data_IF_055619330947
#
_entry.id   IF_055619330947
#
_cell.length_a   1.000
_cell.length_b   1.000
_cell.length_c   1.000
_cell.angle_alpha   90.00
_cell.angle_beta   90.00
_cell.angle_gamma   90.00
#
_symmetry.space_group_name_H-M   'P 1'
#
loop_
_entity.id
_entity.type
_entity.pdbx_description
1 polymer ?
#
# COMPACT_ATOMS: atom_id res chain seq x y z
N UNK A 1 34.69 27.26 -46.82
CA UNK A 1 34.26 27.51 -45.82
C UNK A 1 32.92 26.90 -45.13
N UNK A 2 33.07 26.54 -43.87
CA UNK A 2 31.97 25.08 -43.17
C UNK A 2 31.31 25.95 -42.40
N UNK A 3 29.96 25.31 -42.14
CA UNK A 3 28.94 25.68 -41.32
C UNK A 3 28.17 24.44 -40.84
N UNK A 4 27.12 23.56 -39.85
CA UNK A 4 26.73 22.84 -39.99
C UNK A 4 25.72 22.23 -40.08
N UNK A 5 25.18 21.07 -40.37
CA UNK A 5 23.49 20.60 -40.14
C UNK A 5 23.96 19.50 -39.26
N UNK A 6 23.46 20.06 -37.93
CA UNK A 6 22.15 19.19 -36.75
C UNK A 6 21.40 18.28 -37.37
N UNK A 7 21.15 16.97 -36.55
CA UNK A 7 20.91 16.65 -35.32
C UNK A 7 20.07 15.44 -35.34
N UNK A 8 20.52 14.33 -34.93
CA UNK A 8 19.61 13.12 -34.08
C UNK A 8 18.97 12.36 -34.65
N UNK A 9 18.94 11.24 -34.64
CA UNK A 9 18.09 10.38 -33.88
C UNK A 9 19.25 9.18 -33.74
N UNK A 10 19.59 8.86 -31.97
CA UNK A 10 19.83 7.77 -31.77
C UNK A 10 18.82 6.33 -31.63
N UNK A 11 19.09 5.56 -31.80
CA UNK A 11 18.50 3.42 -31.41
C UNK A 11 17.73 3.54 -30.08
N UNK A 12 16.81 3.63 -30.27
CA UNK A 12 16.16 3.46 -29.03
C UNK A 12 16.15 2.27 -27.61
N UNK A 13 15.86 2.37 -26.86
CA UNK A 13 16.23 1.45 -25.71
C UNK A 13 15.28 0.74 -25.07
N UNK A 14 14.71 -0.08 -25.00
CA UNK A 14 13.42 -0.57 -24.53
C UNK A 14 13.24 0.20 -22.80
N UNK A 15 11.89 0.37 -22.52
CA UNK A 15 11.66 0.49 -20.98
C UNK A 15 10.82 -1.08 -20.38
N UNK A 16 11.46 -1.90 -19.92
CA UNK A 16 11.01 -2.57 -18.89
C UNK A 16 10.68 -2.16 -17.84
N UNK A 17 9.49 -1.80 -17.25
CA UNK A 17 8.53 -1.28 -16.31
C UNK A 17 8.11 -2.76 -15.23
N UNK A 18 8.68 -2.88 -13.85
CA UNK A 18 8.04 -3.86 -13.31
C UNK A 18 6.76 -3.17 -12.10
N UNK A 19 5.72 -2.74 -12.64
CA UNK A 19 4.75 -2.66 -11.33
C UNK A 19 4.48 -4.08 -10.73
N UNK A 20 4.61 -3.67 -9.20
CA UNK A 20 4.26 -4.56 -8.19
C UNK A 20 2.91 -4.01 -7.94
N UNK A 21 1.84 -5.11 -8.35
CA UNK A 21 0.98 -5.88 -7.38
C UNK A 21 0.10 -4.51 -6.26
N UNK A 22 -0.55 -4.11 -7.04
CA UNK A 22 -2.01 -4.19 -5.87
C UNK A 22 -2.49 -5.14 -5.72
N UNK A 23 -2.63 -5.77 -4.45
CA UNK A 23 -4.09 -6.29 -3.39
C UNK A 23 -4.07 -6.13 -2.07
N UNK A 24 -4.82 -6.14 -1.27
CA UNK A 24 -4.77 -5.59 0.17
C UNK A 24 -3.46 -6.85 0.98
N UNK A 25 -2.29 -6.64 0.97
CA UNK A 25 -1.31 -6.49 1.37
C UNK A 25 -0.85 -5.54 2.30
N UNK A 26 -1.11 -5.80 3.85
CA UNK A 26 0.18 -5.09 4.51
C UNK A 26 1.28 -5.67 4.17
N UNK A 27 2.61 -4.37 3.73
CA UNK A 27 3.51 -4.75 3.65
C UNK A 27 4.76 -3.27 3.00
N UNK A 28 5.92 -4.16 2.37
CA UNK A 28 6.65 -2.86 1.68
C UNK A 28 6.20 -2.35 0.48
N UNK A 29 5.37 -3.25 -0.36
CA UNK A 29 5.15 -2.06 -1.55
C UNK A 29 3.55 -1.63 -1.57
N UNK A 30 2.94 -1.63 -0.24
CA UNK A 30 1.86 -0.76 0.54
C UNK A 30 2.11 0.39 0.83
N UNK A 31 3.43 0.66 1.48
CA UNK A 31 4.20 1.64 2.08
C UNK A 31 4.84 2.45 0.49
N UNK A 32 5.06 2.13 -0.19
CA UNK A 32 6.06 2.65 -1.20
C UNK A 32 4.47 3.49 -2.10
N UNK A 33 2.99 2.20 -2.69
CA UNK A 33 2.25 2.84 -2.50
C UNK A 33 1.71 4.17 -1.90
N UNK A 34 1.66 4.14 -0.68
CA UNK A 34 1.53 5.32 0.15
C UNK A 34 2.10 6.86 -0.09
N UNK A 35 4.04 6.32 -0.80
CA UNK A 35 4.45 6.90 -0.56
C UNK A 35 4.44 8.05 -2.13
N UNK A 36 3.87 7.58 -2.58
CA UNK A 36 3.48 7.74 -3.93
C UNK A 36 2.73 8.68 -4.37
N UNK A 37 1.74 8.78 -3.59
CA UNK A 37 0.59 9.81 -2.99
C UNK A 37 1.14 11.51 -3.06
N UNK A 38 2.23 10.99 -2.27
CA UNK A 38 2.99 12.49 -2.41
C UNK A 38 3.60 13.01 -3.22
N UNK A 39 3.74 12.38 -4.36
CA UNK A 39 4.76 12.77 -5.36
C UNK A 39 4.46 14.63 -6.21
N UNK A 40 5.19 15.13 -6.18
CA UNK A 40 5.33 16.46 -6.72
C UNK A 40 4.76 17.20 -5.27
N UNK A 41 5.33 17.02 -3.96
CA UNK A 41 4.97 17.81 -3.32
C UNK A 41 6.20 18.58 -2.83
N UNK A 42 6.03 19.17 -2.66
CA UNK A 42 7.20 20.32 -2.44
C UNK A 42 7.60 21.07 -1.01
N UNK A 43 8.80 21.43 -0.02
CA UNK A 43 8.93 21.29 1.30
C UNK A 43 8.27 22.93 1.64
N UNK A 44 8.61 23.17 0.63
CA UNK A 44 7.99 25.10 0.98
C UNK A 44 6.37 25.01 0.92
N UNK A 45 5.97 24.53 -0.53
CA UNK A 45 4.85 25.23 -0.57
C UNK A 45 3.53 23.90 -0.39
N UNK A 46 4.30 23.08 0.01
CA UNK A 46 3.20 21.75 0.57
C UNK A 46 3.60 21.75 2.40
N UNK A 47 4.49 22.66 3.08
CA UNK A 47 5.04 22.41 4.32
C UNK A 47 4.36 22.36 5.12
N UNK A 48 2.79 22.98 5.36
CA UNK A 48 1.95 22.61 6.40
C UNK A 48 1.57 21.22 6.01
N UNK A 49 0.68 20.77 4.30
CA UNK A 49 0.73 19.37 4.44
C UNK A 49 1.37 18.24 4.83
N UNK A 50 2.64 18.31 4.28
CA UNK A 50 3.88 17.58 4.88
C UNK A 50 4.25 17.54 6.46
N UNK A 51 4.41 18.27 7.11
CA UNK A 51 4.17 18.50 8.48
C UNK A 51 3.25 18.09 9.25
N UNK A 52 1.97 18.53 8.63
CA UNK A 52 0.81 17.60 9.01
C UNK A 52 0.84 15.97 9.14
N UNK A 53 1.49 15.08 7.87
CA UNK A 53 1.44 13.96 7.78
C UNK A 53 2.56 13.36 8.35
N UNK A 54 3.65 14.05 8.93
CA UNK A 54 4.70 13.51 9.90
C UNK A 54 3.96 13.74 11.51
N UNK A 55 3.68 14.92 11.85
CA UNK A 55 2.77 14.71 12.91
C UNK A 55 2.11 13.62 13.47
N UNK A 56 1.05 13.40 11.88
CA UNK A 56 0.20 12.10 12.83
C UNK A 56 0.56 10.81 12.77
N UNK A 57 1.81 10.37 12.71
CA UNK A 57 2.92 9.84 12.28
C UNK A 57 3.69 9.71 13.92
N UNK A 58 3.17 10.74 14.76
CA UNK A 58 4.75 11.17 16.14
C UNK A 58 5.25 12.08 15.61
N UNK A 59 5.82 11.99 14.19
CA UNK A 59 7.18 12.62 14.07
C UNK A 59 7.12 14.26 13.96
N UNK A 60 7.75 14.77 14.64
CA UNK A 60 7.59 16.38 14.82
C UNK A 60 8.95 17.07 13.96
N UNK A 61 8.66 17.34 12.39
CA UNK A 61 9.86 17.79 12.00
C UNK A 61 9.19 18.98 11.11
N UNK A 62 10.42 20.06 11.13
CA UNK A 62 9.66 20.94 9.71
C UNK A 62 10.43 20.79 8.79
N UNK A 63 9.74 20.80 7.26
CA UNK A 63 10.18 20.16 6.38
C UNK A 63 10.88 21.44 5.58
N UNK A 64 10.67 22.46 6.12
CA UNK A 64 11.31 23.82 5.40
C UNK A 64 13.15 24.16 5.87
N UNK A 65 13.11 23.34 6.92
CA UNK A 65 14.50 23.63 8.14
C UNK A 65 15.31 22.32 8.61
N UNK A 66 14.53 21.09 8.22
CA UNK A 66 14.93 20.09 8.31
C UNK A 66 14.72 18.95 7.80
N UNK A 67 16.46 18.02 7.45
CA UNK A 67 16.57 17.18 6.92
C UNK A 67 15.20 16.16 7.19
N UNK A 68 14.42 15.69 6.06
CA UNK A 68 12.82 15.09 6.45
C UNK A 68 12.75 13.34 5.52
N UNK A 69 13.96 13.23 4.97
CA UNK A 69 13.41 12.19 4.10
C UNK A 69 13.41 10.33 4.92
N UNK A 70 13.94 10.64 6.35
CA UNK A 70 13.64 9.45 7.19
C UNK A 70 12.08 9.79 7.91
N UNK A 71 11.85 10.90 8.16
CA UNK A 71 10.28 11.24 8.52
C UNK A 71 9.26 10.52 7.63
N UNK A 72 9.93 10.85 6.29
CA UNK A 72 9.13 10.36 4.94
C UNK A 72 8.82 8.85 4.79
N UNK A 73 10.04 8.28 4.83
CA UNK A 73 10.17 6.57 4.76
C UNK A 73 8.97 5.99 6.36
N UNK A 74 9.84 6.91 7.41
CA UNK A 74 9.03 5.91 8.52
C UNK A 74 7.67 6.11 8.48
N UNK A 75 6.89 7.03 7.81
CA UNK A 75 5.74 7.61 8.21
C UNK A 75 4.88 6.87 6.90
N UNK A 76 5.78 7.06 6.16
CA UNK A 76 4.92 5.79 5.14
C UNK A 76 4.95 4.37 5.41
N UNK A 77 5.92 3.61 6.22
CA UNK A 77 5.90 2.74 6.65
C UNK A 77 4.49 2.38 7.63
N UNK A 78 4.42 3.03 9.06
CA UNK A 78 3.54 3.36 9.56
C UNK A 78 2.14 3.49 9.24
N UNK A 79 1.91 4.34 7.89
CA UNK A 79 0.81 4.04 7.53
C UNK A 79 0.57 2.40 6.56
N UNK A 80 1.24 2.04 6.73
CA UNK A 80 1.51 0.47 6.06
C UNK A 80 1.55 -0.71 6.97
N UNK A 81 1.47 -0.31 8.38
CA UNK A 81 1.52 -0.96 9.57
C UNK A 81 2.93 -1.81 9.89
N UNK A 82 3.68 -0.68 9.17
CA UNK A 82 4.76 -1.68 9.33
C UNK A 82 6.06 -0.71 10.59
N UNK A 83 6.33 -1.47 11.62
CA UNK A 83 7.83 -0.12 12.29
C UNK A 83 8.70 0.06 11.64
N UNK A 84 8.78 1.54 11.60
CA UNK A 84 9.98 1.78 10.67
C UNK A 84 11.57 1.71 11.46
N UNK A 85 12.48 2.67 11.41
CA UNK A 85 13.48 2.56 12.30
C UNK A 85 13.66 3.33 13.33
N UNK A 86 12.51 4.26 13.23
CA UNK A 86 12.42 5.07 14.44
C UNK A 86 13.24 5.98 14.82
N UNK A 87 14.55 6.86 13.89
CA UNK A 87 15.12 7.72 13.36
C UNK A 87 14.94 8.67 12.39
N UNK A 88 15.27 9.90 12.87
CA UNK A 88 14.92 11.31 11.70
C UNK A 88 16.74 10.72 10.72
N UNK A 89 17.62 9.74 11.20
CA UNK A 89 19.15 9.48 10.64
C UNK A 89 18.20 8.74 9.95
N UNK A 90 18.46 9.21 7.95
CA UNK A 90 18.34 7.96 6.81
C UNK A 90 19.55 6.97 7.47
N UNK A 91 20.81 6.97 7.29
CA UNK A 91 21.75 5.52 7.81
C UNK A 91 20.89 4.54 8.61
N UNK A 92 20.15 5.22 9.76
CA UNK A 92 19.13 4.15 10.87
C UNK A 92 18.80 3.13 9.95
N UNK A 93 18.54 3.08 8.97
CA UNK A 93 17.67 1.98 8.00
C UNK A 93 19.14 1.09 7.23
N UNK A 94 20.26 1.56 7.73
CA UNK A 94 21.10 0.30 7.13
C UNK A 94 21.07 -1.22 7.70
N UNK A 95 20.41 -0.96 9.07
CA UNK A 95 19.99 -3.00 9.57
C UNK A 95 18.59 -2.78 10.11
N UNK A 96 17.99 -2.11 8.65
CA UNK A 96 16.25 -1.83 9.21
C UNK A 96 16.15 -3.44 8.36
N UNK A 97 15.53 -4.27 8.42
CA UNK A 97 14.44 -5.46 8.03
C UNK A 97 15.64 -6.74 7.36
N UNK A 98 15.15 -7.28 7.08
CA UNK A 98 16.64 -8.29 6.13
C UNK A 98 16.91 -7.54 4.59
N UNK A 99 18.09 -7.66 4.52
CA UNK A 99 19.14 -7.18 3.62
C UNK A 99 19.23 -8.05 2.27
N UNK A 100 19.18 -7.04 1.47
CA UNK A 100 18.34 -7.48 -0.26
C UNK A 100 19.82 -7.27 -1.15
N UNK A 101 20.03 -8.32 -1.98
CA UNK A 101 21.05 -8.47 -2.79
C UNK A 101 20.74 -7.83 -3.49
N UNK A 102 21.76 -7.13 -4.45
CA UNK A 102 21.81 -5.94 -5.89
C UNK A 102 20.99 -7.46 -7.11
N UNK A 103 20.41 -7.15 -7.79
CA UNK A 103 19.34 -7.06 -9.05
C UNK A 103 18.22 -7.99 -8.28
N UNK A 104 18.10 -8.36 -6.77
CA UNK A 104 16.52 -8.98 -6.09
C UNK A 104 15.79 -7.51 -5.21
N UNK A 105 15.95 -6.47 -6.01
CA UNK A 105 15.30 -5.27 -5.50
C UNK A 105 13.61 -5.49 -5.93
N UNK A 106 12.86 -5.07 -4.65
CA UNK A 106 11.18 -5.21 -5.20
C UNK A 106 10.86 -4.16 -4.74
N UNK A 107 9.91 -3.66 -5.13
CA UNK A 107 8.89 -2.20 -4.80
C UNK A 107 8.19 -2.54 -3.56
N UNK A 108 9.25 -1.13 -2.86
CA UNK A 108 9.09 -1.04 -1.12
C UNK A 108 9.95 -1.23 -0.18
N UNK A 109 10.85 -1.95 -0.96
CA UNK A 109 12.21 -2.27 -0.60
C UNK A 109 12.98 -0.90 -0.10
N UNK A 110 13.60 -0.56 0.43
CA UNK A 110 14.18 0.41 1.35
C UNK A 110 15.42 0.60 0.94
N UNK A 111 15.81 1.95 -0.04
CA UNK A 111 16.73 2.20 -0.44
C UNK A 111 18.00 3.25 0.44
N UNK A 112 19.10 3.09 0.69
CA UNK A 112 19.90 4.03 1.73
C UNK A 112 21.19 4.49 0.74
N UNK A 113 21.41 5.39 0.44
CA UNK A 113 22.50 6.09 0.29
C UNK A 113 23.43 6.34 1.39
N UNK A 114 24.26 5.64 2.02
CA UNK A 114 25.05 5.70 3.10
C UNK A 114 26.15 7.07 2.65
N UNK A 115 26.57 7.47 1.53
CA UNK A 115 27.89 7.95 1.47
C UNK A 115 29.35 7.69 2.43
N UNK A 116 29.39 6.61 2.83
CA UNK A 116 30.35 6.48 3.37
C UNK A 116 30.33 6.40 5.29
N UNK A 117 29.33 6.60 5.06
CA UNK A 117 28.29 6.64 6.95
C UNK A 117 28.18 5.56 7.49
N UNK A 118 28.46 5.08 8.95
CA UNK A 118 27.87 4.30 9.62
C UNK A 118 26.19 4.07 10.03
N UNK A 119 25.51 2.88 10.52
CA UNK A 119 24.11 3.18 10.81
C UNK A 119 23.59 4.43 11.78
N UNK A 120 23.05 4.98 11.53
CA UNK A 120 23.02 5.50 12.77
C UNK A 120 23.61 7.33 12.85
N UNK A 121 24.65 7.34 11.70
CA UNK A 121 25.30 8.41 10.99
C UNK A 121 24.69 9.62 10.43
N UNK A 122 24.53 11.23 10.63
CA UNK A 122 23.64 11.55 10.05
C UNK A 122 24.30 11.95 8.56
N UNK A 123 23.32 12.75 7.44
CA UNK A 123 24.09 13.01 6.44
C UNK A 123 24.07 11.51 5.22
N UNK A 124 23.51 10.57 5.29
CA UNK A 124 22.76 9.91 4.18
C UNK A 124 21.32 10.27 3.76
N UNK A 125 20.90 9.70 2.61
CA UNK A 125 19.40 9.51 2.43
C UNK A 125 18.97 8.63 2.22
N UNK A 126 17.66 8.12 2.18
CA UNK A 126 16.96 7.63 2.11
C UNK A 126 15.60 7.41 1.27
N UNK A 127 14.93 6.62 0.72
CA UNK A 127 14.01 6.63 0.02
C UNK A 127 13.38 4.61 0.10
N UNK A 128 12.39 4.96 -0.71
CA UNK A 128 11.46 3.41 -1.48
C UNK A 128 12.05 3.26 -2.46
N UNK A 129 12.56 1.94 -3.21
CA UNK A 129 13.02 1.54 -4.27
C UNK A 129 11.72 1.20 -4.97
N UNK A 130 11.63 1.44 -6.70
CA UNK A 130 10.11 1.34 -6.94
C UNK A 130 9.94 -0.14 -7.82
N UNK A 131 11.21 -0.94 -7.64
CA UNK A 131 11.20 -1.65 -8.67
C UNK A 131 11.46 -1.93 -10.23
N UNK A 132 11.75 -0.36 -10.04
CA UNK A 132 12.18 -0.25 -11.61
C UNK A 132 13.71 -0.11 -12.02
N UNK A 133 14.27 -0.83 -12.84
CA UNK A 133 15.72 -0.53 -12.69
C UNK A 133 15.99 -0.64 -14.40
N UNK A 134 17.28 0.19 -14.42
CA UNK A 134 17.60 0.59 -15.89
C UNK A 134 19.00 0.36 -16.09
N UNK A 135 19.77 0.45 -17.20
CA UNK A 135 21.03 0.67 -17.39
C UNK A 135 20.96 2.37 -17.97
N UNK A 136 22.55 2.90 -17.07
CA UNK A 136 22.36 4.27 -17.70
C UNK A 136 23.27 4.43 -18.65
N UNK A 137 22.09 5.02 -20.14
CA UNK A 137 22.95 5.36 -20.53
C UNK A 137 23.79 5.54 -21.70
N UNK A 138 24.65 6.39 -20.56
CA UNK A 138 26.12 7.15 -20.89
C UNK A 138 27.09 6.59 -19.79
N UNK A 139 26.98 5.93 -18.78
CA UNK A 139 28.09 5.03 -18.13
C UNK A 139 27.82 3.50 -18.34
N UNK A 140 26.43 2.71 -18.78
CA UNK A 140 26.62 1.61 -18.85
C UNK A 140 26.61 0.98 -17.24
N UNK A 141 26.22 1.21 -16.07
CA UNK A 141 25.82 1.13 -14.71
C UNK A 141 24.61 0.57 -14.64
N UNK A 142 24.23 -0.32 -13.71
CA UNK A 142 22.52 -0.42 -13.11
C UNK A 142 22.16 0.93 -12.45
N UNK A 143 20.91 1.06 -12.33
CA UNK A 143 20.44 2.07 -11.87
C UNK A 143 19.10 1.50 -10.81
N UNK A 144 19.05 1.75 -9.85
CA UNK A 144 17.39 2.01 -9.28
C UNK A 144 16.64 3.48 -9.30
N UNK A 145 15.60 3.20 -9.66
CA UNK A 145 14.61 4.27 -9.44
C UNK A 145 14.16 3.84 -7.81
N UNK A 146 14.79 5.10 -7.59
CA UNK A 146 13.63 5.46 -5.93
C UNK A 146 13.30 6.75 -6.06
N UNK A 147 12.05 6.52 -5.16
CA UNK A 147 11.07 7.51 -4.56
C UNK A 147 11.67 8.00 -3.38
N UNK A 148 11.84 9.13 -2.90
CA UNK A 148 11.88 9.69 -1.44
C UNK A 148 11.42 11.16 -1.57
N UNK A 149 11.57 11.58 -0.43
CA UNK A 149 11.02 12.87 -0.21
C UNK A 149 12.39 13.96 0.47
N UNK A 150 12.79 15.29 0.94
CA UNK A 150 13.60 15.79 0.61
C UNK A 150 14.71 15.77 -0.42
N UNK A 151 14.27 15.93 -1.80
CA UNK A 151 15.25 15.45 -2.71
C UNK A 151 14.83 16.50 -3.22
N UNK A 152 15.64 16.98 -4.34
CA UNK A 152 15.66 17.67 -5.86
C UNK A 152 14.84 17.21 -6.74
N UNK A 153 14.16 17.80 -8.21
CA UNK A 153 13.03 17.12 -8.70
C UNK A 153 11.81 17.57 -8.91
N UNK A 154 11.15 18.43 -8.41
CA UNK A 154 9.83 18.71 -8.13
C UNK A 154 9.53 20.60 -9.16
N UNK A 155 9.07 20.36 -9.59
CA UNK A 155 8.48 21.09 -10.08
C UNK A 155 9.24 22.77 -10.32
N UNK A 156 9.40 22.50 -9.00
CA UNK A 156 10.32 24.18 -7.76
C UNK A 156 11.35 24.23 -8.26
N UNK A 157 11.77 23.14 -8.09
CA UNK A 157 13.43 22.80 -8.38
C UNK A 157 14.09 22.70 -6.91
N UNK A 158 12.88 23.32 -5.63
CA UNK A 158 13.41 22.96 -4.33
C UNK A 158 13.57 21.27 -3.37
N UNK A 159 14.07 21.55 -2.34
CA UNK A 159 13.49 19.62 -1.82
C UNK A 159 11.83 19.34 -1.75
N UNK A 160 11.69 18.56 -2.54
CA UNK A 160 10.41 17.29 -1.74
C UNK A 160 10.22 15.96 -2.67
N UNK A 161 9.23 15.16 -2.67
CA UNK A 161 8.92 14.56 -3.38
C UNK A 161 9.03 14.00 -4.63
N UNK A 162 10.19 13.17 -5.17
CA UNK A 162 10.36 13.26 -6.50
C UNK A 162 10.96 11.59 -6.36
N UNK A 163 10.67 11.08 -7.45
CA UNK A 163 11.58 9.70 -8.14
C UNK A 163 12.78 10.42 -8.51
N UNK A 164 14.05 9.72 -8.20
CA UNK A 164 15.16 9.85 -8.88
C UNK A 164 15.64 8.30 -9.35
N UNK A 165 16.62 7.96 -10.38
CA UNK A 165 17.51 7.56 -10.91
C UNK A 165 18.38 7.33 -10.14
N UNK A 166 18.98 6.00 -9.54
CA UNK A 166 20.43 6.21 -8.50
C UNK A 166 21.56 4.98 -8.85
N UNK A 167 22.52 5.28 -9.01
CA UNK A 167 23.78 3.92 -9.15
C UNK A 167 23.21 3.11 -8.57
N UNK A 168 22.94 1.75 -8.70
CA UNK A 168 23.07 0.19 -7.65
C UNK A 168 24.26 0.38 -6.94
N UNK A 169 24.67 0.46 -7.30
CA UNK A 169 26.47 0.88 -6.89
C UNK A 169 26.58 1.67 -5.51
N UNK A 170 25.68 2.48 -5.36
CA UNK A 170 25.43 3.36 -4.07
C UNK A 170 24.17 2.94 -3.21
N UNK A 171 23.28 2.26 -3.69
CA UNK A 171 22.23 2.02 -2.75
C UNK A 171 22.65 0.48 -2.13
N UNK A 172 22.82 0.90 -0.68
CA UNK A 172 22.30 -0.22 0.23
C UNK A 172 20.71 -1.30 0.41
N UNK A 173 20.22 -1.70 0.26
CA UNK A 173 18.64 -1.87 -0.03
C UNK A 173 18.11 -3.29 1.04
N UNK A 174 17.43 -2.79 1.61
CA UNK A 174 17.13 -3.55 2.57
C UNK A 174 15.20 -3.83 2.84
N UNK A 175 14.77 -4.66 2.87
CA UNK A 175 13.60 -5.00 2.70
C UNK A 175 12.95 -5.38 4.11
N UNK A 176 11.69 -4.04 3.96
CA UNK A 176 10.66 -4.15 5.78
C UNK A 176 10.63 -5.50 5.99
N UNK A 177 10.91 -6.53 7.20
CA UNK A 177 10.64 -7.41 8.10
C UNK A 177 8.84 -6.82 7.93
N UNK A 178 8.15 -7.76 7.38
CA UNK A 178 7.03 -7.68 7.27
C UNK A 178 6.66 -9.63 7.72
N UNK A 179 5.38 -9.68 8.70
CA UNK A 179 4.96 -11.23 9.07
C UNK A 179 3.87 -11.02 7.90
N UNK A 180 3.53 -11.59 6.69
CA UNK A 180 2.33 -12.42 6.16
C UNK A 180 1.04 -12.82 6.82
N UNK A 181 1.81 -14.14 7.73
CA UNK A 181 1.32 -14.68 8.49
C UNK A 181 -0.12 -13.71 9.41
N UNK A 182 0.49 -11.98 10.07
CA UNK A 182 -0.40 -12.00 10.27
C UNK A 182 -2.02 -10.68 9.43
N UNK A 183 -1.66 -11.28 8.72
CA UNK A 183 -2.80 -10.76 7.60
C UNK A 183 -4.04 -12.04 7.22
N UNK A 184 -3.31 -13.01 7.60
CA UNK A 184 -4.24 -14.45 7.29
C UNK A 184 -5.25 -15.23 8.60
N UNK A 185 -4.54 -14.42 9.71
CA UNK A 185 -5.69 -14.70 10.77
C UNK A 185 -6.62 -13.48 11.21
N UNK A 186 -7.38 -12.73 10.40
CA UNK A 186 -8.37 -12.12 9.71
C UNK A 186 -9.59 -12.59 8.67
N UNK A 187 -9.14 -13.61 8.09
CA UNK A 187 -10.07 -14.94 7.04
C UNK A 187 -10.52 -16.13 8.05
N UNK A 188 -11.56 -15.40 8.89
CA UNK A 188 -12.84 -16.67 9.72
C UNK A 188 -13.13 -17.13 8.33
N UNK A 189 -13.23 -18.14 7.46
CA UNK A 189 -14.34 -19.16 7.29
C UNK A 189 -15.52 -18.99 6.98
N UNK A 190 -15.27 -18.78 5.46
CA UNK A 190 -17.39 -19.00 4.80
C UNK A 190 -17.53 -20.71 5.73
N UNK A 191 -18.78 -20.87 6.31
CA UNK A 191 -19.50 -22.36 6.57
C UNK A 191 -21.09 -21.82 6.84
N UNK A 192 -21.79 -22.37 6.33
CA UNK A 192 -22.96 -22.18 5.59
C UNK A 192 -23.93 -22.14 6.82
N UNK A 193 -24.70 -21.10 7.25
CA UNK A 193 -26.43 -21.02 7.69
C UNK A 193 -26.91 -20.28 8.41
N UNK A 194 -27.97 -19.41 8.08
CA UNK A 194 -29.24 -18.98 8.70
C UNK A 194 -29.39 -18.25 9.78
N UNK A 195 -29.46 -17.12 10.00
CA UNK A 195 -30.20 -16.73 11.19
C UNK A 195 -29.91 -15.49 11.82
N UNK A 196 -30.77 -14.13 11.31
CA UNK A 196 -31.23 -13.21 11.74
C UNK A 196 -30.33 -12.41 13.17
N UNK A 197 -29.36 -12.00 13.51
CA UNK A 197 -29.74 -10.92 14.40
C UNK A 197 -28.82 -9.59 14.19
N UNK A 198 -29.43 -8.51 14.37
CA UNK A 198 -29.41 -7.06 14.07
C UNK A 198 -28.88 -6.82 15.41
N UNK A 199 -27.08 -5.92 15.25
CA UNK A 199 -26.42 -5.51 16.54
C UNK A 199 -25.18 -6.27 16.37
N UNK A 200 -24.25 -5.51 16.57
CA UNK A 200 -22.63 -6.51 16.71
C UNK A 200 -21.81 -6.76 15.67
N UNK A 201 -21.37 -5.66 14.96
CA UNK A 201 -20.34 -5.91 14.49
C UNK A 201 -19.32 -4.50 14.70
N UNK A 202 -18.51 -4.00 15.37
CA UNK A 202 -17.55 -3.39 15.14
C UNK A 202 -17.16 -2.97 13.58
N UNK A 203 -17.34 -2.41 12.62
CA UNK A 203 -17.18 -1.74 11.46
C UNK A 203 -15.23 -1.57 11.64
N UNK A 204 -14.93 -2.56 11.44
CA UNK A 204 -13.35 -2.98 10.94
C UNK A 204 -13.00 -1.59 9.62
N UNK A 205 -12.08 -0.76 9.83
CA UNK A 205 -11.81 0.22 9.13
C UNK A 205 -11.17 0.08 8.11
N UNK A 206 -11.84 -0.46 6.93
CA UNK A 206 -11.32 -0.42 5.41
C UNK A 206 -11.43 1.22 5.21
N UNK A 207 -9.84 1.52 4.72
CA UNK A 207 -9.66 3.03 4.42
C UNK A 207 -10.37 3.18 3.01
N UNK A 208 -9.52 4.20 1.79
CA UNK A 208 -10.53 4.41 0.37
C UNK A 208 -10.19 3.25 -0.47
N UNK A 209 -9.18 2.59 -0.08
CA UNK A 209 -9.39 1.31 -1.41
C UNK A 209 -10.72 0.42 -0.70
N UNK A 210 -10.81 0.04 0.40
CA UNK A 210 -11.70 -0.91 1.13
C UNK A 210 -13.57 -0.16 0.12
N UNK A 211 -13.86 0.96 0.34
CA UNK A 211 -14.85 1.41 -0.54
C UNK A 211 -14.68 0.55 -2.30
N UNK A 212 -13.93 0.63 -2.91
CA UNK A 212 -13.68 0.15 -3.93
C UNK A 212 -13.92 -1.43 -4.22
N UNK A 213 -13.40 -1.93 -3.35
CA UNK A 213 -13.24 -3.40 -2.82
C UNK A 213 -14.60 -4.00 -2.91
N UNK A 214 -15.21 -3.12 -2.16
CA UNK A 214 -17.25 -3.35 -1.24
C UNK A 214 -17.35 -3.68 -2.59
N UNK A 215 -17.60 -2.37 -3.48
CA UNK A 215 -18.08 -1.65 -4.72
C UNK A 215 -17.39 -2.97 -6.07
N UNK A 216 -16.81 -3.23 -6.10
CA UNK A 216 -15.95 -4.29 -6.75
C UNK A 216 -16.02 -6.05 -6.39
N UNK A 217 -16.72 -6.54 -5.02
CA UNK A 217 -17.04 -7.27 -4.86
C UNK A 217 -17.66 -8.70 -5.75
N UNK A 218 -19.06 -7.77 -6.17
CA UNK A 218 -19.94 -8.79 -7.36
C UNK A 218 -19.32 -8.99 -8.12
N UNK A 219 -18.30 -7.88 -8.67
CA UNK A 219 -17.75 -8.57 -9.87
C UNK A 219 -16.76 -9.32 -9.96
N UNK A 220 -16.16 -9.49 -9.06
CA UNK A 220 -14.73 -10.26 -8.33
C UNK A 220 -15.78 -11.57 -8.09
N UNK A 221 -17.15 -12.08 -7.71
CA UNK A 221 -17.55 -13.55 -8.02
C UNK A 221 -18.28 -14.06 -8.96
N UNK A 222 -17.83 -13.08 -10.15
CA UNK A 222 -18.94 -13.14 -11.55
C UNK A 222 -17.30 -13.99 -12.70
N UNK A 223 -16.46 -13.97 -11.89
CA UNK A 223 -14.87 -14.87 -12.55
C UNK A 223 -14.36 -16.11 -11.80
N UNK A 224 -15.63 -16.36 -10.95
CA UNK A 224 -16.20 -17.69 -10.53
C UNK A 224 -16.17 -18.49 -11.76
N UNK A 225 -17.09 -17.61 -12.92
CA UNK A 225 -17.23 -18.60 -14.13
C UNK A 225 -16.14 -18.65 -14.84
N UNK A 226 -14.87 -19.69 -15.15
CA UNK A 226 -13.85 -19.78 -16.05
C UNK A 226 -14.45 -18.96 -17.29
N UNK A 227 -14.91 -19.18 -17.91
CA UNK A 227 -15.25 -18.68 -19.12
C UNK A 227 -15.16 -16.90 -19.23
N UNK A 228 -15.89 -16.61 -18.52
CA UNK A 228 -15.57 -15.09 -17.97
C UNK A 228 -14.23 -14.86 -17.47
N UNK A 229 -13.82 -15.46 -16.86
CA UNK A 229 -12.32 -15.15 -16.15
C UNK A 229 -11.41 -15.05 -17.68
N UNK A 230 -11.61 -16.13 -18.37
CA UNK A 230 -10.70 -16.49 -19.87
C UNK A 230 -10.93 -15.13 -20.31
N UNK A 231 -12.06 -14.83 -20.79
CA UNK A 231 -12.71 -13.52 -21.68
C UNK A 231 -11.67 -12.35 -21.07
N UNK A 232 -11.89 -12.37 -19.94
CA UNK A 232 -11.14 -10.92 -19.17
C UNK A 232 -9.54 -11.63 -19.87
N UNK A 233 -9.04 -12.54 -19.26
CA UNK A 233 -8.02 -12.60 -20.31
C UNK A 233 -7.30 -12.21 -21.17
N UNK A 234 -8.21 -12.48 -22.23
CA UNK A 234 -8.61 -12.59 -23.67
C UNK A 234 -8.47 -11.10 -23.81
N UNK A 235 -9.03 -10.36 -22.95
CA UNK A 235 -9.26 -8.57 -23.01
C UNK A 235 -8.20 -7.96 -22.87
N UNK A 236 -7.37 -8.22 -21.95
CA UNK A 236 -5.75 -8.11 -21.27
C UNK A 236 -4.94 -8.29 -22.25
N UNK A 237 -5.07 -9.55 -23.09
CA UNK A 237 -4.17 -9.52 -24.14
C UNK A 237 -3.92 -9.27 -25.15
N UNK A 238 -5.23 -8.39 -25.89
CA UNK A 238 -5.60 -7.36 -26.87
C UNK A 238 -5.71 -5.67 -26.47
N UNK A 239 -5.81 -5.55 -25.61
CA UNK A 239 -5.83 -4.09 -25.56
C UNK A 239 -5.01 -3.41 -24.58
N UNK A 240 -3.93 -4.10 -23.70
CA UNK A 240 -2.55 -3.40 -23.49
C UNK A 240 -3.24 -2.72 -22.23
N UNK A 241 -2.30 -1.95 -21.26
CA UNK A 241 -2.76 -1.18 -20.36
C UNK A 241 -3.22 -1.61 -18.90
N UNK A 242 -2.66 -3.12 -18.62
CA UNK A 242 -2.77 -3.64 -18.14
C UNK A 242 -3.54 -3.39 -16.48
N UNK A 243 -3.43 -3.26 -15.75
CA UNK A 243 -4.44 -2.94 -14.39
C UNK A 243 -5.79 -2.06 -14.57
N UNK A 244 -4.85 -0.71 -15.44
CA UNK A 244 -5.70 0.40 -15.86
C UNK A 244 -7.00 0.13 -17.10
N UNK A 245 -6.81 -1.21 -17.74
CA UNK A 245 -7.91 -1.90 -18.15
C UNK A 245 -8.87 -2.50 -17.98
N UNK A 246 -8.50 -3.39 -16.74
CA UNK A 246 -9.62 -4.04 -15.90
C UNK A 246 -10.65 -2.99 -14.94
N UNK A 247 -9.61 -1.67 -14.65
CA UNK A 247 -10.30 -0.83 -13.94
C UNK A 247 -11.65 0.15 -14.87
N UNK A 248 -11.10 -0.08 -16.03
CA UNK A 248 -12.02 0.86 -16.65
C UNK A 248 -12.93 0.06 -17.11
N UNK A 249 -13.31 -1.64 -17.09
CA UNK A 249 -14.02 -2.19 -17.13
C UNK A 249 -14.89 -2.47 -16.32
N UNK A 250 -14.51 -2.52 -15.14
CA UNK A 250 -15.15 -2.62 -13.95
C UNK A 250 -15.93 -1.29 -13.19
N UNK A 251 -14.97 -0.50 -14.01
CA UNK A 251 -16.05 1.14 -13.59
C UNK A 251 -17.37 1.64 -14.54
N UNK A 252 -17.00 0.34 -15.85
CA UNK A 252 -18.33 0.79 -16.56
C UNK A 252 -19.29 -0.55 -15.88
N UNK A 253 -19.08 -1.92 -16.26
CA UNK A 253 -19.91 -2.02 -15.86
C UNK A 253 -20.44 -1.73 -14.26
N UNK A 254 -19.70 -1.45 -13.37
CA UNK A 254 -21.00 -1.08 -12.10
C UNK A 254 -21.59 0.42 -12.33
N UNK A 255 -21.04 0.95 -13.56
CA UNK A 255 -21.70 1.97 -13.66
C UNK A 255 -23.28 1.77 -14.49
N UNK A 256 -23.27 0.48 -15.81
CA UNK A 256 -24.33 0.42 -15.87
C UNK A 256 -24.99 -0.45 -15.26
N UNK A 257 -24.81 -0.99 -14.50
CA UNK A 257 -25.50 -1.76 -13.40
C UNK A 257 -26.90 -1.13 -12.32
N UNK A 258 -26.18 0.20 -12.19
CA UNK A 258 -27.13 1.29 -11.46
C UNK A 258 -28.54 1.88 -12.49
N UNK A 259 -28.37 1.66 -13.29
CA UNK A 259 -29.46 1.50 -14.26
C UNK A 259 -29.91 0.30 -15.41
N UNK A 260 -29.02 -0.45 -15.03
CA UNK A 260 -29.34 -1.95 -15.90
C UNK A 260 -29.03 -2.97 -15.10
N UNK A 261 -29.87 -3.57 -14.31
CA UNK A 261 -29.81 -4.40 -13.41
C UNK A 261 -30.13 -5.58 -13.99
N UNK A 262 -28.93 -6.64 -13.66
CA UNK A 262 -28.54 -7.97 -13.94
C UNK A 262 -27.54 -7.83 -15.32
N UNK A 263 -26.79 -6.87 -15.24
CA UNK A 263 -25.92 -6.54 -16.17
C UNK A 263 -24.47 -7.04 -15.89
N UNK A 264 -23.87 -8.00 -16.59
CA UNK A 264 -23.00 -8.98 -16.09
C UNK A 264 -21.59 -8.47 -16.51
N UNK A 265 -20.40 -8.74 -16.22
CA UNK A 265 -19.57 -8.71 -16.82
C UNK A 265 -19.00 -9.63 -18.01
N UNK A 266 -19.95 -10.86 -18.36
CA UNK A 266 -20.55 -11.44 -19.09
C UNK A 266 -20.64 -10.64 -20.84
N UNK A 267 -21.30 -9.68 -20.04
CA UNK A 267 -22.44 -8.91 -21.41
C UNK A 267 -21.58 -8.08 -21.82
N UNK A 268 -20.39 -7.41 -21.15
CA UNK A 268 -19.45 -6.04 -21.48
C UNK A 268 -18.66 -6.57 -22.04
N UNK A 269 -18.06 -8.14 -21.81
CA UNK A 269 -16.77 -8.21 -22.44
C UNK A 269 -17.30 -9.04 -23.69
N UNK A 270 -18.42 -9.76 -23.78
CA UNK A 270 -19.14 -10.22 -25.36
C UNK A 270 -19.71 -8.82 -25.80
N UNK A 271 -19.49 -7.61 -25.68
CA UNK A 271 -19.78 -6.41 -26.52
C UNK A 271 -19.12 -5.95 -27.34
N UNK A 272 -19.43 -5.54 -28.44
CA UNK A 272 -18.70 -4.92 -29.61
C UNK A 272 -18.28 -3.67 -29.21
N UNK A 273 -17.76 -3.16 -28.11
CA UNK A 273 -16.96 -2.07 -27.50
C UNK A 273 -15.32 -3.06 -27.55
N UNK A 274 -15.44 -3.89 -27.11
CA UNK A 274 -13.87 -4.50 -27.61
C UNK A 274 -12.94 -5.23 -28.87
N UNK A 275 -12.12 -4.80 -28.96
CA UNK A 275 -11.34 -5.12 -30.33
C UNK A 275 -11.48 -6.50 -30.32
N UNK A 276 -11.33 -7.58 -29.87
CA UNK A 276 -11.33 -9.12 -29.32
C UNK A 276 -12.53 -9.29 -29.74
N UNK A 277 -13.75 -8.79 -30.10
CA UNK A 277 -15.31 -9.40 -30.55
C UNK A 277 -15.23 -8.75 -32.25
N UNK A 278 -14.15 -8.34 -32.76
CA UNK A 278 -14.60 -7.53 -33.77
C UNK A 278 -14.01 -8.88 -34.99
N UNK A 279 -15.17 -8.83 -36.19
CA UNK A 279 -14.56 -9.76 -37.40
C UNK A 279 -13.43 -10.26 -37.76
N UNK A 280 -12.88 -11.28 -37.48
CA UNK A 280 -11.75 -11.79 -38.09
C UNK A 280 -10.55 -11.80 -36.87
N UNK A 281 -10.80 -11.43 -35.58
CA UNK A 281 -9.95 -11.15 -34.59
C UNK A 281 -10.46 -12.50 -33.90
N UNK A 282 -9.11 -13.38 -33.82
CA UNK A 282 -8.98 -14.99 -32.96
C UNK A 282 -8.77 -14.97 -31.56
N UNK A 283 -8.61 -15.87 -30.81
CA UNK A 283 -7.94 -15.61 -29.67
C UNK A 283 -6.77 -15.57 -29.28
N UNK A 284 -5.95 -14.65 -28.71
CA UNK A 284 -4.68 -14.67 -28.51
C UNK A 284 -3.85 -15.81 -27.79
N UNK A 285 -2.63 -16.58 -27.91
CA UNK A 285 -2.43 -17.63 -27.15
C UNK A 285 -1.97 -17.04 -25.77
N UNK A 286 -2.14 -17.07 -24.68
CA UNK A 286 -1.78 -16.67 -23.13
C UNK A 286 -1.03 -17.53 -22.81
N UNK A 287 0.93 -17.14 -22.28
CA UNK A 287 1.71 -18.34 -21.72
C UNK A 287 1.03 -18.32 -20.09
N UNK A 288 1.33 -19.40 -19.37
CA UNK A 288 1.14 -19.90 -18.08
C UNK A 288 1.53 -18.37 -17.36
N UNK A 289 2.63 -17.75 -17.56
CA UNK A 289 3.35 -16.14 -17.52
C UNK A 289 2.42 -14.83 -17.17
N UNK A 290 2.02 -15.31 -18.65
CA UNK A 290 0.96 -13.68 -18.73
C UNK A 290 -0.07 -13.95 -17.65
N UNK A 291 -0.18 -14.91 -18.17
CA UNK A 291 -1.43 -15.16 -17.32
C UNK A 291 -1.85 -15.26 -15.86
N UNK A 292 -0.88 -15.74 -15.14
CA UNK A 292 -0.22 -15.13 -12.93
C UNK A 292 0.04 -13.54 -13.29
N UNK A 293 0.34 -12.68 -14.11
CA UNK A 293 0.53 -11.23 -14.34
C UNK A 293 -0.97 -10.77 -14.61
N UNK A 294 -1.75 -11.46 -15.49
CA UNK A 294 -3.37 -10.95 -15.70
C UNK A 294 -4.08 -11.45 -14.14
N UNK A 295 -4.04 -12.60 -13.87
CA UNK A 295 -4.92 -12.48 -12.84
C UNK A 295 -4.39 -11.58 -11.45
N UNK A 296 -2.95 -11.18 -11.46
CA UNK A 296 -2.22 -10.26 -10.10
C UNK A 296 -2.95 -8.68 -10.39
N UNK A 297 -2.93 -8.64 -11.97
CA UNK A 297 -3.84 -6.80 -12.31
C UNK A 297 -5.19 -7.03 -11.56
N UNK A 298 -5.85 -8.31 -12.29
CA UNK A 298 -7.40 -8.39 -11.71
C UNK A 298 -7.49 -8.38 -10.25
N UNK A 299 -6.30 -9.17 -9.38
CA UNK A 299 -6.83 -9.17 -8.14
C UNK A 299 -6.45 -7.47 -7.24
N UNK A 300 -5.49 -6.91 -7.99
CA UNK A 300 -5.18 -5.49 -7.58
C UNK A 300 -6.33 -4.62 -7.80
N UNK A 301 -7.14 -4.47 -9.12
CA UNK A 301 -8.58 -4.07 -9.20
C UNK A 301 -9.72 -4.19 -8.66
N UNK A 302 -10.26 -5.57 -8.33
CA UNK A 302 -10.55 -6.36 -6.96
C UNK A 302 -10.09 -5.67 -5.27
N UNK A 303 -9.16 -5.58 -4.89
CA UNK A 303 -8.40 -5.22 -4.30
C UNK A 303 -8.57 -3.64 -3.73
N UNK A 304 -9.38 -2.74 -5.16
CA UNK A 304 -9.41 -1.61 -4.54
C UNK A 304 -8.60 -0.24 -5.21
N UNK A 305 -8.00 -0.85 -6.45
CA UNK A 305 -7.05 -0.26 -6.88
C UNK A 305 -7.79 1.16 -7.91
N UNK A 306 -6.85 2.33 -7.65
CA UNK A 306 -7.85 3.54 -8.44
C UNK A 306 -6.99 4.59 -9.19
N UNK A 307 -5.95 3.22 -10.55
CA UNK A 307 -5.11 4.51 -11.40
C UNK A 307 -5.67 5.12 -11.97
N UNK A 308 -7.09 5.20 -12.57
CA UNK A 308 -7.77 5.82 -13.73
C UNK A 308 -9.01 6.73 -12.39
N UNK A 309 -9.18 6.23 -11.76
CA UNK A 309 -9.74 7.86 -11.02
C UNK A 309 -11.08 7.61 -11.13
N UNK A 310 -11.75 6.33 -11.72
CA UNK A 310 -13.48 6.32 -11.85
C UNK A 310 -13.35 6.09 -13.44
N UNK A 311 -12.56 6.29 -14.23
CA UNK A 311 -12.60 6.29 -15.54
C UNK A 311 -13.20 5.53 -16.38
N UNK A 312 -14.57 5.45 -16.90
CA UNK A 312 -15.22 3.99 -18.02
C UNK A 312 -14.72 3.53 -18.85
N UNK A 313 -13.95 4.93 -20.24
CA UNK A 313 -13.62 4.17 -21.11
C UNK A 313 -11.86 4.15 -21.27
N UNK A 314 -11.90 2.74 -22.01
CA UNK A 314 -10.54 2.61 -22.25
C UNK A 314 -10.66 2.90 -24.03
N UNK A 315 -9.62 3.33 -24.95
CA UNK A 315 -9.36 3.16 -26.13
C UNK A 315 -7.59 3.04 -26.50
N UNK A 316 -7.49 2.87 -27.89
CA UNK A 316 -5.96 3.38 -28.26
C UNK A 316 -5.87 4.41 -28.87
N UNK A 317 -4.78 5.01 -29.04
CA UNK A 317 -4.57 6.42 -30.03
C UNK A 317 -4.85 6.63 -31.47
N UNK A 318 -6.02 6.63 -31.59
CA UNK A 318 -6.88 6.65 -33.11
C UNK A 318 -7.97 6.14 -32.60
N UNK A 319 -8.74 5.63 -31.76
CA UNK A 319 -9.85 4.71 -31.74
C UNK A 319 -11.31 6.57 -31.28
N UNK A 320 -12.05 6.16 -32.20
CA UNK A 320 -13.35 7.09 -31.68
C UNK A 320 -13.45 8.02 -30.32
N UNK A 321 -13.44 7.36 -29.55
CA UNK A 321 -13.25 7.55 -28.11
C UNK A 321 -12.26 8.36 -27.47
N UNK A 322 -11.28 8.56 -28.04
CA UNK A 322 -10.22 9.61 -27.84
C UNK A 322 -10.27 10.85 -27.55
N UNK A 323 -11.26 11.29 -28.19
CA UNK A 323 -11.36 12.68 -27.80
C UNK A 323 -12.37 13.16 -26.34
N UNK A 324 -13.02 11.79 -25.92
CA UNK A 324 -14.21 12.19 -24.64
C UNK A 324 -13.40 12.67 -23.47
N UNK A 325 -14.06 13.73 -22.74
CA UNK A 325 -13.34 14.47 -22.17
C UNK A 325 -13.53 13.40 -20.61
N UNK A 326 -12.18 14.47 -19.92
CA UNK A 326 -12.04 13.55 -18.45
C UNK A 326 -10.44 12.87 -18.27
N UNK A 327 -9.76 12.76 -19.62
CA UNK A 327 -8.82 12.07 -20.12
C UNK A 327 -7.67 12.02 -18.63
N UNK A 328 -7.31 10.73 -18.29
CA UNK A 328 -5.94 10.41 -17.05
C UNK A 328 -4.95 9.27 -17.62
N UNK A 329 -3.80 10.24 -18.20
CA UNK A 329 -2.54 9.28 -18.07
C UNK A 329 -2.23 8.05 -17.00
N UNK A 330 -1.77 7.16 -17.74
CA UNK A 330 -1.38 6.02 -16.63
C UNK A 330 -0.03 5.59 -17.13
N UNK A 331 0.99 5.91 -16.63
CA UNK A 331 2.51 5.68 -16.64
C UNK A 331 2.76 4.72 -16.83
N UNK A 332 3.42 4.36 -18.15
CA UNK A 332 3.78 3.12 -19.26
C UNK A 332 2.74 2.73 -19.84
N UNK A 333 1.42 3.24 -20.00
CA UNK A 333 -0.06 2.91 -20.90
C UNK A 333 0.36 4.08 -21.93
N UNK A 334 0.19 3.38 -23.42
CA UNK A 334 -0.17 4.30 -24.41
C UNK A 334 -1.82 4.02 -24.67
N UNK A 335 -2.51 3.90 -23.58
CA UNK A 335 -4.01 3.37 -23.78
C UNK A 335 -4.43 5.22 -23.25
N UNK A 336 -5.67 5.55 -23.91
CA UNK A 336 -6.32 6.59 -23.23
C UNK A 336 -7.75 6.28 -22.13
N UNK A 337 -7.73 6.70 -20.92
CA UNK A 337 -8.45 6.50 -20.27
C UNK A 337 -9.62 8.04 -19.72
N UNK A 338 -10.92 7.79 -20.43
CA UNK A 338 -12.14 9.09 -20.21
C UNK A 338 -12.76 8.58 -20.08
N UNK A 339 -13.87 9.53 -19.80
CA UNK A 339 -15.54 9.36 -19.53
C UNK A 339 -16.35 8.82 -21.24
N UNK A 340 -17.09 7.34 -20.93
CA UNK A 340 -17.29 6.21 -21.32
C UNK A 340 -19.19 6.77 -21.67
N UNK A 341 -19.43 6.95 -23.09
CA UNK A 341 -20.88 7.06 -23.45
C UNK A 341 -20.93 5.87 -24.90
N UNK A 342 -22.67 5.71 -24.51
CA UNK A 342 -23.30 4.78 -25.50
C UNK A 342 -24.50 4.37 -24.88
N UNK A 343 -24.61 3.19 -25.17
CA UNK A 343 -25.92 2.25 -24.97
C UNK A 343 -25.67 0.75 -24.43
N UNK A 344 -26.98 0.71 -23.70
CA UNK A 344 -26.84 -1.18 -23.21
C UNK A 344 -28.40 -1.20 -23.18
N UNK A 345 -28.57 -2.25 -23.66
CA UNK A 345 -29.95 -2.85 -23.31
C UNK A 345 -31.20 -1.97 -23.23
N UNK A 346 -30.88 -1.09 -23.86
CA UNK A 346 -31.77 0.34 -24.37
C UNK A 346 -31.79 1.59 -23.31
N UNK A 347 -30.72 1.34 -22.59
CA UNK A 347 -30.47 2.76 -21.88
C UNK A 347 -28.77 3.33 -22.47
N UNK A 348 -29.10 4.43 -22.36
CA UNK A 348 -28.33 5.37 -22.90
C UNK A 348 -27.59 5.82 -21.66
N UNK A 349 -25.76 6.20 -21.72
CA UNK A 349 -25.00 6.63 -21.20
C UNK A 349 -24.07 7.80 -21.71
N UNK A 350 -24.53 8.90 -21.22
CA UNK A 350 -23.20 10.31 -21.68
C UNK A 350 -22.17 10.20 -20.89
N UNK A 351 -21.15 11.14 -21.72
CA UNK A 351 -19.94 10.91 -20.73
C UNK A 351 -20.25 11.92 -19.16
N UNK A 352 -21.34 12.86 -19.34
CA UNK A 352 -21.44 13.80 -18.14
C UNK A 352 -22.31 11.95 -16.76
N UNK A 353 -22.73 11.31 -17.26
CA UNK A 353 -22.95 10.65 -16.06
C UNK A 353 -22.06 9.12 -16.17
N UNK A 354 -21.19 9.42 -16.96
CA UNK A 354 -19.50 8.74 -16.83
C UNK A 354 -18.73 9.08 -15.90
N UNK A 355 -18.91 10.91 -15.66
CA UNK A 355 -18.20 11.88 -14.69
C UNK A 355 -18.59 11.66 -13.02
N UNK A 356 -19.82 12.05 -13.32
CA UNK A 356 -20.99 11.69 -12.44
C UNK A 356 -20.71 10.46 -11.39
N UNK A 357 -20.28 9.49 -12.17
CA UNK A 357 -19.98 8.21 -11.44
C UNK A 357 -18.69 8.26 -10.72
N UNK A 358 -17.84 8.43 -11.91
CA UNK A 358 -16.23 8.69 -11.36
C UNK A 358 -16.21 10.03 -10.07
N UNK A 359 -16.95 11.24 -9.96
CA UNK A 359 -16.96 11.95 -9.09
C UNK A 359 -17.53 11.58 -7.79
N UNK A 360 -18.58 10.59 -7.58
CA UNK A 360 -19.12 9.85 -6.29
C UNK A 360 -18.48 8.86 -5.56
N UNK A 361 -17.62 8.23 -6.32
CA UNK A 361 -16.48 7.12 -6.47
C UNK A 361 -15.47 8.35 -5.57
N UNK A 362 -14.73 8.92 -6.00
CA UNK A 362 -13.51 9.32 -5.39
C UNK A 362 -14.13 10.18 -4.27
N UNK A 363 -15.59 10.96 -4.05
CA UNK A 363 -15.50 11.40 -3.11
C UNK A 363 -16.22 10.17 -1.93
N UNK A 364 -16.80 8.91 -2.50
CA UNK A 364 -16.83 8.08 -1.34
C UNK A 364 -15.95 7.69 -0.97
N UNK A 365 -14.66 7.47 -1.44
CA UNK A 365 -13.64 7.09 -1.19
C UNK A 365 -12.53 8.37 -0.30
N UNK A 366 -13.13 9.39 -0.47
CA UNK A 366 -12.40 10.16 0.45
C UNK A 366 -13.33 10.33 1.79
N UNK A 367 -14.50 10.06 1.53
CA UNK A 367 -15.84 10.21 2.91
C UNK A 367 -15.44 8.84 3.67
N UNK A 368 -14.72 7.79 3.17
CA UNK A 368 -14.71 6.21 3.78
C UNK A 368 -13.19 7.01 4.71
N UNK A 369 -12.32 7.06 3.71
CA UNK A 369 -11.04 7.77 4.63
C UNK A 369 -11.08 8.97 5.76
N UNK A 370 -12.35 9.96 5.60
CA UNK A 370 -12.33 10.08 6.77
C UNK A 370 -12.85 10.09 8.11
N UNK A 371 -13.89 8.82 7.55
CA UNK A 371 -14.74 7.97 8.97
C UNK A 371 -13.79 7.13 9.42
N UNK A 372 -12.68 6.27 8.86
CA UNK A 372 -11.55 5.34 8.91
C UNK A 372 -10.83 5.73 10.26
N UNK A 373 -10.18 7.56 9.19
CA UNK A 373 -9.53 8.49 10.23
C UNK A 373 -10.10 9.04 11.64
N UNK A 374 -11.78 9.18 12.20
CA UNK A 374 -12.52 9.69 13.06
C UNK A 374 -12.45 8.29 14.07
N UNK A 375 -12.83 7.12 13.27
CA UNK A 375 -12.36 6.29 14.06
C UNK A 375 -11.58 4.82 14.64
N UNK A 376 -10.64 5.46 14.44
CA UNK A 376 -9.32 5.43 14.69
C UNK A 376 -9.07 6.23 15.69
N UNK A 377 -9.24 7.61 15.53
CA UNK A 377 -8.86 8.15 16.51
C UNK A 377 -10.03 8.64 17.60
N UNK A 378 -11.19 7.69 17.34
CA UNK A 378 -11.80 7.21 18.56
C UNK A 378 -11.65 6.34 19.23
N UNK A 379 -11.22 5.07 18.65
CA UNK A 379 -10.83 4.04 19.70
C UNK A 379 -9.14 4.02 20.32
N UNK A 380 -8.77 5.32 21.24
CA UNK A 380 -8.17 5.24 22.08
C UNK A 380 -8.52 5.00 23.29
N UNK A 381 -8.37 3.59 23.77
CA UNK A 381 -8.73 2.87 24.78
C UNK A 381 -7.69 3.31 26.15
N UNK A 382 -8.38 3.58 26.90
CA UNK A 382 -7.85 4.38 28.02
C UNK A 382 -8.38 3.77 29.12
N UNK A 383 -7.55 2.32 29.22
CA UNK A 383 -7.93 1.19 30.23
C UNK A 383 -7.18 1.40 31.71
N UNK A 384 -8.00 1.67 32.85
CA UNK A 384 -7.01 1.86 34.02
C UNK A 384 -7.25 0.27 34.85
N UNK A 385 -6.15 -0.49 35.50
CA UNK A 385 -6.28 -1.77 35.61
C UNK A 385 -5.17 -1.95 37.20
N UNK A 386 -5.63 -2.32 38.27
CA UNK A 386 -4.94 -2.56 39.10
C UNK A 386 -4.31 -4.48 39.51
N UNK A 387 -3.00 -4.66 39.53
CA UNK A 387 -2.32 -5.34 39.72
C UNK A 387 -1.61 -5.27 41.75
N UNK A 388 -2.51 -6.36 42.27
CA UNK A 388 -1.70 -6.39 43.68
C UNK A 388 -1.18 -8.00 43.87
N UNK A 389 -0.48 -7.76 44.22
CA UNK A 389 0.91 -9.31 44.32
C UNK A 389 0.97 -9.49 45.74
N UNK A 390 0.37 -10.80 46.28
CA UNK A 390 0.46 -11.09 48.26
C UNK A 390 2.12 -11.67 47.79
N UNK A 391 2.80 -11.64 48.99
CA UNK A 391 4.35 -12.31 49.25
C UNK A 391 4.37 -12.89 49.82
N UNK A 392 4.38 -13.82 50.55
CA UNK A 392 4.79 -14.63 51.84
C UNK A 392 6.25 -15.10 51.58
N UNK A 393 7.07 -13.99 52.40
CA UNK A 393 9.01 -14.93 51.93
C UNK A 393 9.40 -14.15 53.64
N UNK A 394 10.75 -14.85 53.96
CA UNK A 394 11.51 -14.93 55.33
C UNK A 394 11.98 -13.59 55.37
N UNK A 395 12.14 -13.46 56.36
CA UNK A 395 13.16 -12.20 56.87
C UNK A 395 14.35 -12.07 55.86
N UNK A 396 14.45 -10.99 54.99
CA UNK A 396 15.85 -10.40 54.46
C UNK A 396 15.65 -10.76 52.83
N UNK A 397 14.85 -11.43 52.51
CA UNK A 397 14.43 -11.66 50.76
C UNK A 397 13.99 -10.43 50.15
N UNK A 398 14.35 -10.47 48.86
CA UNK A 398 13.92 -9.43 47.93
C UNK A 398 12.94 -9.63 47.30
N UNK A 399 11.83 -9.09 47.07
CA UNK A 399 10.71 -9.73 45.91
C UNK A 399 10.66 -8.31 45.08
N UNK A 400 10.13 -8.70 43.50
CA UNK A 400 10.02 -7.74 43.03
C UNK A 400 8.83 -8.61 42.06
N UNK A 401 8.32 -7.19 41.65
CA UNK A 401 7.10 -7.98 40.27
C UNK A 401 7.11 -6.97 39.24
N UNK A 402 6.92 -7.15 38.15
CA UNK A 402 6.87 -6.48 36.76
C UNK A 402 5.97 -6.32 36.20
N UNK A 403 5.08 -5.39 36.09
CA UNK A 403 4.17 -5.52 35.15
C UNK A 403 4.65 -5.11 33.81
N UNK A 404 3.96 -5.79 32.91
CA UNK A 404 4.09 -4.73 31.22
C UNK A 404 2.90 -4.87 30.67
N UNK A 405 2.57 -3.60 29.75
CA UNK A 405 1.74 -3.64 28.88
C UNK A 405 0.43 -2.54 29.30
N UNK A 406 -0.21 -2.51 28.79
CA UNK A 406 -1.57 -1.29 28.75
C UNK A 406 -1.68 -0.55 30.14
N UNK A 407 -1.00 -0.96 31.04
CA UNK A 407 -1.15 -0.94 32.13
C UNK A 407 0.01 0.43 33.00
N UNK A 408 -0.30 1.38 33.38
CA UNK A 408 0.85 2.81 33.97
C UNK A 408 1.32 2.81 34.85
N UNK A 409 0.88 1.64 36.10
CA UNK A 409 1.29 1.63 37.53
C UNK A 409 0.88 0.54 38.30
N UNK A 410 2.27 -0.15 39.06
CA UNK A 410 2.20 -0.76 39.54
C UNK A 410 2.29 -0.62 41.24
N UNK A 411 2.09 -1.30 42.04
CA UNK A 411 1.84 -0.75 43.62
C UNK A 411 2.11 -2.38 44.21
N UNK A 412 3.17 -2.30 45.07
CA UNK A 412 3.16 -3.82 46.03
C UNK A 412 2.78 -3.05 47.21
N UNK A 413 1.77 -4.04 48.08
CA UNK A 413 1.68 -3.88 49.09
C UNK A 413 1.72 -5.50 49.95
N UNK A 414 2.93 -4.73 51.46
CA UNK A 414 3.35 -6.10 51.85
C UNK A 414 2.59 -6.36 52.86
N UNK A 415 1.67 -8.11 53.20
CA UNK A 415 1.77 -8.77 54.31
C UNK A 415 2.13 -9.63 54.76
N UNK A 416 2.87 -9.33 56.32
CA UNK A 416 3.34 -10.22 57.46
C UNK A 416 4.16 -11.00 57.40
N UNK A 417 4.96 -11.35 58.86
CA UNK A 417 5.89 -11.48 58.95
C UNK A 417 6.01 -13.00 58.90
N UNK A 418 6.80 -14.02 58.89
CA UNK A 418 6.46 -15.53 59.67
C UNK A 418 7.63 -15.44 61.08
N UNK A 419 7.00 -15.76 62.16
CA UNK A 419 7.62 -15.89 63.12
C UNK A 419 8.52 -17.01 62.95
N UNK A 420 9.89 -17.17 63.69
CA UNK A 420 10.95 -18.27 63.48
C UNK A 420 10.41 -20.02 64.35
N UNK A 421 10.95 -21.08 63.77
CA UNK A 421 10.49 -21.99 64.14
C UNK A 421 10.75 -22.41 65.38
N UNK A 422 10.68 -22.27 67.00
CA UNK A 422 11.07 -22.84 67.98
C UNK A 422 12.21 -24.09 67.68
N UNK A 423 13.19 -24.21 68.45
CA UNK A 423 14.03 -24.77 68.41
C UNK A 423 13.47 -25.85 69.94
N UNK A 424 13.28 -26.87 69.46
CA UNK A 424 12.92 -27.75 70.44
C UNK A 424 14.54 -27.95 71.81
N UNK A 425 14.65 -27.52 72.88
CA UNK A 425 15.36 -27.81 73.80
C UNK A 425 14.91 -29.24 74.48
N UNK A 426 16.45 -29.67 74.38
CA UNK A 426 16.40 -30.72 75.39
C UNK A 426 16.00 -30.46 76.60
N UNK A 427 15.07 -31.88 77.24
CA UNK A 427 14.49 -32.02 78.63
C UNK A 427 15.34 -33.45 78.85
N UNK A 428 16.38 -33.64 79.40
CA UNK A 428 16.42 -34.94 80.22
C UNK A 428 16.05 -34.20 81.48
N UNK A 429 14.70 -35.72 81.78
CA UNK A 429 15.04 -36.10 83.15
C UNK A 429 14.42 -37.65 83.79
N UNK A 430 14.34 -38.19 84.56
CA UNK A 430 15.10 -39.52 84.84
C UNK A 430 14.35 -40.42 85.09
N UNK A 431 15.71 -41.69 85.06
CA UNK A 431 15.08 -42.75 85.25
C UNK A 431 14.23 -43.30 87.02
N UNK A 432 13.42 -44.11 87.30
CA UNK A 432 13.41 -44.08 88.26
C UNK A 432 12.07 -45.96 88.83
N UNK A 433 13.29 -46.78 88.65
CA UNK A 433 12.49 -48.28 89.28
C UNK A 433 12.04 -48.93 88.25
#
# INVERSE_FOLDING_TARGET
GGAPNGSDVGGGISPAGNQASGNGEAGPAQALAFARQHLGEDEIRDQTKLSGFFRENGIKVNPATTAWCAAFVNSNLAKAGMKGSGSLVATSFLNYGSAVKPGNVQPGDIGILARGRSAGQTGGHVGFLTGSTRKNPRTGELEYEMLGGNQGGTASGQGGVSTQWRSASQITARRPDWDRSQVANNGQTAGPGGGQRAGDTPAGGKGGGGYLQEQRAPLMAELNDPAVKAKLSQLQAYEGGGAATVEALYNRVSMIRQKVPGYTLKDELNSRFYAMNKPGMGAKSISPAQQREFDKQVAAVGGGSNLIQGRTNQGMEGDPGTHLPGRVAVPGSSEVYNYWEGRRRGVEFSTGASAAFAARNQQAIADRAQVDRAQANATKVEGTGKISVDVNAPKGTKVGAEGGGLFKEVEVNRQTQMEPAKRSATNEEPMNI
#
